data_IF_279449496703
#
_entry.id   IF_279449496703
#
_cell.length_a   1.000
_cell.length_b   1.000
_cell.length_c   1.000
_cell.angle_alpha   90.00
_cell.angle_beta   90.00
_cell.angle_gamma   90.00
#
_symmetry.space_group_name_H-M   'P 1'
#
loop_
_entity.id
_entity.type
_entity.pdbx_description
1 polymer ?
#
# COMPACT_ATOMS: atom_id res chain seq x y z
N UNK A 1 -25.76 -9.02 -10.16
CA UNK A 1 -24.57 -8.61 -9.93
C UNK A 1 -24.07 -8.04 -8.40
N UNK A 2 -25.01 -6.98 -8.46
CA UNK A 2 -25.07 -6.04 -7.40
C UNK A 2 -25.05 -6.39 -5.78
N UNK A 3 -25.58 -7.23 -5.83
CA UNK A 3 -25.20 -7.85 -4.41
C UNK A 3 -23.81 -8.45 -4.33
N UNK A 4 -23.17 -9.17 -5.10
CA UNK A 4 -21.49 -9.68 -5.64
C UNK A 4 -20.63 -8.39 -5.46
N UNK A 5 -20.81 -7.43 -5.79
CA UNK A 5 -19.83 -6.53 -5.65
C UNK A 5 -19.76 -5.58 -4.62
N UNK A 6 -21.17 -5.46 -3.77
CA UNK A 6 -20.90 -5.35 -2.32
C UNK A 6 -20.48 -6.12 -1.38
N UNK A 7 -20.55 -7.13 -1.74
CA UNK A 7 -19.97 -8.33 -0.78
C UNK A 7 -18.39 -8.36 -0.82
N UNK A 8 -17.84 -8.20 -2.50
CA UNK A 8 -16.33 -7.95 -2.42
C UNK A 8 -15.73 -6.82 -1.69
N UNK A 9 -16.66 -6.07 -1.65
CA UNK A 9 -15.88 -4.49 -1.33
C UNK A 9 -15.96 -4.54 0.34
N UNK A 10 -16.97 -4.92 0.67
CA UNK A 10 -16.34 -5.30 2.36
C UNK A 10 -15.88 -5.90 2.73
N UNK A 11 -15.32 -7.26 1.85
CA UNK A 11 -14.33 -7.99 2.62
C UNK A 11 -12.52 -7.26 2.01
N UNK A 12 -12.80 -6.31 0.50
CA UNK A 12 -11.33 -5.52 0.40
C UNK A 12 -11.46 -4.81 1.15
N UNK A 13 -12.55 -3.93 1.97
CA UNK A 13 -12.32 -2.97 3.29
C UNK A 13 -11.78 -3.11 4.37
N UNK A 14 -12.26 -4.50 5.08
CA UNK A 14 -12.02 -5.43 5.80
C UNK A 14 -10.29 -5.67 6.21
N UNK A 15 -9.75 -6.15 4.82
CA UNK A 15 -8.90 -6.48 4.78
C UNK A 15 -7.66 -5.45 4.73
N UNK A 16 -8.38 -3.94 4.08
CA UNK A 16 -7.30 -2.93 4.03
C UNK A 16 -7.04 -2.68 5.39
N UNK A 17 -8.35 -2.66 6.37
CA UNK A 17 -7.99 -2.25 7.69
C UNK A 17 -7.17 -3.12 8.36
N UNK A 18 -7.70 -4.50 8.59
CA UNK A 18 -6.60 -5.31 9.26
C UNK A 18 -5.38 -5.30 8.93
N UNK A 19 -4.40 -4.95 7.73
CA UNK A 19 -3.47 -4.86 7.35
C UNK A 19 -2.74 -3.87 8.07
N UNK A 20 -3.78 -2.33 7.91
CA UNK A 20 -3.15 -1.27 8.56
C UNK A 20 -3.03 -1.14 9.98
N UNK A 21 -3.82 -1.81 10.58
CA UNK A 21 -4.10 -1.69 11.95
C UNK A 21 -2.97 -2.88 12.48
N UNK A 22 -3.13 -3.56 11.83
CA UNK A 22 -1.59 -4.85 12.37
C UNK A 22 -0.12 -4.20 12.04
N UNK A 23 -0.10 -3.30 10.76
CA UNK A 23 1.22 -2.96 10.10
C UNK A 23 1.41 -2.13 11.77
N UNK A 24 0.40 -0.78 11.82
CA UNK A 24 0.63 0.04 12.95
C UNK A 24 1.03 -0.86 14.15
N UNK A 25 0.36 -1.80 14.27
CA UNK A 25 0.67 -2.40 16.10
C UNK A 25 1.90 -2.88 16.11
N UNK A 26 2.42 -3.57 15.03
CA UNK A 26 3.56 -4.17 14.68
C UNK A 26 4.60 -2.73 15.23
N UNK A 27 4.82 -2.02 14.56
CA UNK A 27 5.54 -0.97 14.39
C UNK A 27 5.44 -0.16 16.18
N UNK A 28 4.44 -0.24 17.12
CA UNK A 28 4.34 0.18 18.43
C UNK A 28 5.32 -1.01 18.76
N UNK A 29 4.80 -1.74 18.53
CA UNK A 29 5.54 -3.14 19.32
C UNK A 29 7.21 -3.33 19.32
N UNK A 30 7.35 -2.86 18.23
CA UNK A 30 8.68 -2.72 17.56
C UNK A 30 9.68 -1.52 18.38
N UNK A 31 9.04 -0.63 18.70
CA UNK A 31 9.04 0.73 19.71
C UNK A 31 9.06 0.83 20.84
N UNK A 32 8.57 -0.22 21.25
CA UNK A 32 8.06 -0.08 22.83
C UNK A 32 8.83 -1.46 23.48
N UNK A 33 9.14 -2.67 22.45
CA UNK A 33 10.14 -3.28 23.41
C UNK A 33 11.54 -3.62 22.69
N UNK A 34 12.14 -2.41 22.74
CA UNK A 34 13.76 -1.93 22.76
C UNK A 34 14.64 -3.18 21.91
N UNK A 35 13.53 -4.23 21.57
CA UNK A 35 14.04 -5.47 20.93
C UNK A 35 14.91 -4.90 19.19
N UNK A 36 14.90 -4.04 19.00
CA UNK A 36 16.10 -3.69 17.88
C UNK A 36 16.83 -2.96 18.23
N UNK A 37 16.87 -2.31 19.73
CA UNK A 37 18.45 -1.55 19.44
C UNK A 37 19.74 -2.45 19.80
N UNK A 38 19.62 -3.04 18.78
CA UNK A 38 20.58 -4.88 19.14
C UNK A 38 21.19 -4.66 17.23
N UNK A 39 20.07 -3.51 16.07
CA UNK A 39 20.05 -3.39 15.14
C UNK A 39 21.22 -2.36 15.00
N UNK A 40 20.59 -1.17 15.53
CA UNK A 40 21.39 -0.05 15.30
C UNK A 40 22.76 0.40 15.95
N UNK A 41 23.19 -0.92 17.00
CA UNK A 41 24.06 -0.93 17.32
C UNK A 41 25.68 -1.18 15.96
N UNK A 42 25.01 -1.88 15.03
CA UNK A 42 25.84 -3.03 13.78
C UNK A 42 25.84 -2.30 12.81
N UNK A 43 25.06 -1.02 12.71
CA UNK A 43 25.03 -0.33 11.18
C UNK A 43 26.41 0.39 10.76
N UNK A 44 26.56 0.02 9.67
CA UNK A 44 27.59 0.95 9.16
C UNK A 44 26.53 2.02 7.97
N UNK A 45 27.38 3.24 8.16
CA UNK A 45 26.51 4.41 7.45
C UNK A 45 26.33 3.90 5.69
N UNK A 46 27.57 3.10 5.46
CA UNK A 46 27.33 2.89 3.73
C UNK A 46 26.18 1.80 3.44
N UNK A 47 25.83 1.10 4.02
CA UNK A 47 24.29 0.00 4.59
C UNK A 47 23.13 0.86 4.14
N UNK A 48 22.99 2.03 5.96
CA UNK A 48 22.06 2.70 5.62
C UNK A 48 21.81 3.84 4.83
N UNK A 49 22.74 3.83 4.12
CA UNK A 49 22.29 5.11 3.11
C UNK A 49 22.05 4.47 1.74
N UNK A 50 22.42 3.28 1.48
CA UNK A 50 21.91 2.00 0.01
C UNK A 50 20.37 1.92 0.71
N UNK A 51 20.55 1.38 2.00
CA UNK A 51 18.80 0.82 2.40
C UNK A 51 17.69 2.45 2.11
N UNK A 52 17.93 3.21 2.78
CA UNK A 52 17.53 4.93 2.63
C UNK A 52 17.59 5.19 1.17
N UNK A 53 18.04 5.03 0.28
CA UNK A 53 18.21 5.32 -1.47
C UNK A 53 16.72 4.12 -2.11
N UNK A 54 17.56 2.88 -1.88
CA UNK A 54 16.50 1.80 -2.28
C UNK A 54 15.12 2.27 -1.83
N UNK A 55 14.83 2.09 -0.57
CA UNK A 55 13.45 2.53 -0.43
C UNK A 55 12.74 3.89 -0.74
N UNK A 56 13.65 5.20 -0.88
CA UNK A 56 13.24 6.22 -1.65
C UNK A 56 12.57 5.58 -2.91
N UNK A 57 13.39 5.37 -4.41
CA UNK A 57 13.24 4.58 -5.46
C UNK A 57 12.00 3.84 -5.29
N UNK A 58 12.07 2.68 -4.42
CA UNK A 58 10.63 2.32 -4.38
C UNK A 58 9.39 2.47 -4.37
N UNK A 59 9.53 3.69 -3.21
CA UNK A 59 8.39 4.08 -3.02
C UNK A 59 7.83 5.74 -3.64
N UNK A 60 8.71 5.92 -4.63
CA UNK A 60 8.70 7.07 -5.30
C UNK A 60 8.27 6.19 -6.95
N UNK A 61 8.61 4.93 -6.94
CA UNK A 61 8.44 4.28 -8.26
C UNK A 61 7.19 3.56 -7.68
N UNK A 62 6.58 3.24 -6.63
CA UNK A 62 5.50 1.64 -6.51
C UNK A 62 4.02 2.72 -6.53
N UNK A 63 4.30 4.31 -5.87
CA UNK A 63 3.32 5.31 -5.73
C UNK A 63 2.75 5.01 -6.74
N UNK A 64 3.31 5.92 -7.91
CA UNK A 64 2.62 6.49 -9.12
C UNK A 64 2.07 5.07 -9.92
N UNK A 65 2.71 4.04 -9.81
CA UNK A 65 2.46 2.68 -10.60
C UNK A 65 1.16 1.57 -9.96
N UNK A 66 0.94 2.07 -8.92
CA UNK A 66 0.03 1.88 -8.09
C UNK A 66 -1.41 2.59 -8.56
N UNK A 67 -1.21 4.16 -8.46
CA UNK A 67 -2.41 4.72 -9.79
C UNK A 67 -2.56 4.84 -10.83
N UNK A 68 -1.13 4.44 -11.34
CA UNK A 68 -1.32 4.16 -12.93
C UNK A 68 -2.03 2.48 -13.73
N UNK A 69 -1.63 1.66 -12.64
CA UNK A 69 -1.90 0.40 -13.04
C UNK A 69 -3.77 0.39 -13.53
N UNK A 70 -4.35 1.17 -13.14
CA UNK A 70 -5.79 0.82 -13.15
C UNK A 70 -6.07 1.92 -14.88
N UNK A 71 -5.30 2.91 -15.70
CA UNK A 71 -5.54 3.47 -16.39
C UNK A 71 -4.48 2.97 -17.61
N UNK A 72 -3.88 1.65 -17.21
CA UNK A 72 -3.36 1.21 -18.44
C UNK A 72 -4.79 0.21 -19.34
N UNK A 73 -4.98 0.48 -20.46
CA UNK A 73 -5.66 0.34 -21.90
C UNK A 73 -6.07 -1.40 -21.78
N UNK A 74 -4.98 -2.18 -21.95
CA UNK A 74 -4.95 -3.60 -21.57
C UNK A 74 -5.47 -4.34 -20.41
N UNK A 75 -5.55 -3.17 -19.15
CA UNK A 75 -6.85 -3.49 -17.90
C UNK A 75 -7.62 -3.36 -18.10
N UNK A 76 -8.14 -2.38 -18.57
CA UNK A 76 -9.76 -1.82 -18.82
C UNK A 76 -10.51 -2.87 -19.83
N UNK A 77 -9.72 -3.95 -20.58
CA UNK A 77 -9.86 -5.00 -21.67
C UNK A 77 -10.72 -6.32 -20.68
N UNK A 78 -10.16 -6.27 -20.02
CA UNK A 78 -10.56 -7.50 -18.87
C UNK A 78 -11.16 -7.23 -17.52
N UNK A 79 -11.42 -5.97 -17.43
CA UNK A 79 -11.73 -5.25 -16.17
C UNK A 79 -13.19 -6.17 -15.53
N UNK A 80 -13.67 -6.64 -16.51
CA UNK A 80 -15.54 -6.57 -15.97
C UNK A 80 -14.99 -8.59 -15.11
N UNK A 81 -14.17 -9.26 -15.70
CA UNK A 81 -14.14 -10.38 -14.86
C UNK A 81 -12.71 -10.49 -13.80
N UNK A 82 -11.61 -9.76 -13.64
CA UNK A 82 -10.39 -9.83 -13.02
C UNK A 82 -10.74 -8.34 -11.92
N UNK A 83 -11.38 -7.64 -12.20
CA UNK A 83 -11.23 -6.42 -11.73
C UNK A 83 -11.05 -6.80 -9.95
N UNK A 84 -12.05 -7.49 -9.53
CA UNK A 84 -11.53 -8.04 -8.31
C UNK A 84 -9.96 -8.41 -7.75
N UNK A 85 -9.78 -9.34 -8.66
CA UNK A 85 -8.39 -9.65 -8.51
C UNK A 85 -7.06 -8.53 -8.60
N UNK A 86 -7.23 -7.21 -9.28
CA UNK A 86 -6.25 -6.34 -9.69
C UNK A 86 -6.85 -4.94 -8.58
N UNK A 87 -7.99 -4.71 -8.02
CA UNK A 87 -7.90 -3.98 -7.02
C UNK A 87 -7.60 -4.54 -5.76
N UNK A 88 -7.21 -5.64 -5.47
CA UNK A 88 -6.61 -6.49 -4.72
C UNK A 88 -5.27 -6.24 -4.47
N UNK A 89 -4.41 -6.70 -5.81
CA UNK A 89 -3.29 -6.38 -6.46
C UNK A 89 -2.60 -5.49 -5.61
N UNK A 90 -3.59 -4.09 -6.36
CA UNK A 90 -3.05 -2.76 -6.25
C UNK A 90 -3.18 -2.43 -4.56
N UNK A 91 -4.02 -2.79 -4.12
CA UNK A 91 -4.56 -2.10 -2.50
C UNK A 91 -3.09 -2.87 -1.89
N UNK A 92 -3.08 -4.49 -2.09
CA UNK A 92 -1.63 -4.93 -1.26
C UNK A 92 -0.14 -4.80 -1.86
N UNK A 93 -0.48 -4.03 -2.83
CA UNK A 93 1.20 -3.13 -3.17
C UNK A 93 1.36 -2.05 -2.53
N UNK A 94 0.20 -0.99 -2.61
CA UNK A 94 0.07 0.24 -1.66
C UNK A 94 0.61 -0.32 0.27
N UNK A 95 0.19 -1.32 0.77
CA UNK A 95 -0.19 -1.93 1.97
C UNK A 95 1.34 -2.38 2.18
N UNK A 96 1.97 -3.10 1.06
CA UNK A 96 3.18 -3.88 1.34
C UNK A 96 4.47 -2.65 1.44
N UNK A 97 4.18 -1.41 0.75
CA UNK A 97 5.10 -0.45 0.64
C UNK A 97 4.71 0.00 2.39
N UNK A 98 3.72 0.64 2.43
CA UNK A 98 3.85 1.69 3.59
C UNK A 98 4.13 0.42 4.56
N UNK A 99 3.92 -1.08 4.97
CA UNK A 99 4.41 -1.74 5.54
C UNK A 99 5.97 -1.88 5.75
N UNK A 100 6.74 -1.87 4.74
CA UNK A 100 8.09 -1.55 4.62
C UNK A 100 8.51 -0.15 5.25
N UNK A 101 7.79 0.99 4.86
CA UNK A 101 8.31 2.74 5.60
C UNK A 101 8.15 2.44 6.97
N UNK A 102 7.08 2.05 7.19
CA UNK A 102 6.60 1.95 8.74
C UNK A 102 7.75 1.34 9.63
N UNK A 103 7.76 -0.10 9.17
CA UNK A 103 8.67 -0.97 10.34
C UNK A 103 10.45 -0.36 9.84
N UNK A 104 10.61 0.24 8.62
CA UNK A 104 11.71 1.04 8.20
C UNK A 104 12.15 2.07 9.82
N UNK A 105 11.24 2.70 9.50
CA UNK A 105 11.07 4.29 10.53
C UNK A 105 11.35 3.28 11.64
N UNK A 106 10.49 2.37 12.47
CA UNK A 106 10.54 1.58 13.57
C UNK A 106 11.65 1.17 14.33
N UNK A 107 12.55 0.82 13.24
CA UNK A 107 14.03 0.23 13.00
C UNK A 107 15.10 0.81 12.70
N UNK A 108 15.05 2.28 11.94
CA UNK A 108 16.37 3.18 11.65
C UNK A 108 15.93 4.58 12.56
N UNK A 109 14.76 4.79 13.12
CA UNK A 109 14.12 6.22 14.25
C UNK A 109 14.64 7.20 13.31
N UNK A 110 14.62 7.20 11.26
CA UNK A 110 14.70 8.31 10.41
C UNK A 110 13.53 9.17 10.21
N UNK A 111 13.60 10.36 9.83
CA UNK A 111 12.34 11.29 10.05
C UNK A 111 12.02 10.80 8.38
N UNK A 112 12.94 10.63 7.39
CA UNK A 112 12.53 10.17 5.99
C UNK A 112 11.59 9.34 6.15
N UNK A 113 11.97 8.17 6.57
CA UNK A 113 10.72 6.68 6.69
C UNK A 113 9.80 7.16 7.24
N UNK A 114 9.61 8.25 8.10
CA UNK A 114 8.51 8.93 8.26
C UNK A 114 7.67 9.56 7.29
N UNK A 115 7.80 10.22 6.76
CA UNK A 115 7.66 10.82 5.90
C UNK A 115 6.94 10.03 4.76
N UNK A 116 8.09 9.07 3.87
CA UNK A 116 7.90 8.35 3.30
C UNK A 116 6.46 7.55 3.40
N UNK A 117 6.16 6.63 4.62
CA UNK A 117 5.43 6.24 5.33
C UNK A 117 3.54 7.31 5.28
N UNK A 118 4.21 8.71 5.27
CA UNK A 118 3.15 9.31 5.50
C UNK A 118 2.19 9.52 3.79
N UNK A 119 3.39 9.60 2.99
CA UNK A 119 2.69 9.74 1.62
C UNK A 119 2.17 8.33 0.95
N UNK A 120 2.78 7.18 1.72
CA UNK A 120 2.06 5.97 0.69
C UNK A 120 1.23 6.00 1.77
N UNK A 121 0.22 6.26 2.96
CA UNK A 121 -1.19 6.31 3.51
C UNK A 121 -1.89 7.29 2.48
N UNK A 122 -1.32 8.43 2.50
CA UNK A 122 -1.90 9.71 1.30
C UNK A 122 -2.34 8.75 0.02
N UNK A 123 -1.52 7.87 -0.67
CA UNK A 123 -1.73 7.21 -1.52
C UNK A 123 -2.85 6.24 -1.60
N UNK A 124 -3.12 5.94 -0.53
CA UNK A 124 -4.11 4.40 -0.08
C UNK A 124 -5.22 5.16 -0.09
N UNK A 125 -5.52 6.53 0.54
CA UNK A 125 -6.47 7.12 0.46
C UNK A 125 -6.89 7.25 -0.89
N UNK A 126 -6.54 7.53 -2.06
CA UNK A 126 -6.49 7.71 -3.60
C UNK A 126 -7.25 6.10 -3.87
N UNK A 127 -6.56 5.24 -3.59
CA UNK A 127 -6.71 3.78 -3.88
C UNK A 127 -7.83 3.29 -3.09
N UNK A 128 -8.84 3.69 -1.90
CA UNK A 128 -9.86 3.30 -1.42
C UNK A 128 -11.16 2.65 -2.21
N UNK A 129 -11.45 1.61 -1.96
CA UNK A 129 -12.11 0.79 -2.55
C UNK A 129 -13.45 1.65 -2.11
N UNK A 130 -14.08 2.73 -2.66
CA UNK A 130 -15.72 3.18 -2.13
C UNK A 130 -16.19 2.95 -3.61
N UNK A 131 -17.70 2.73 -3.01
CA UNK A 131 -18.64 2.35 -3.82
C UNK A 131 -18.80 3.50 -5.45
N UNK A 132 -19.15 4.66 -5.12
CA UNK A 132 -18.70 4.96 -6.42
C UNK A 132 -17.69 4.89 -7.39
N UNK A 133 -16.63 4.72 -6.65
CA UNK A 133 -15.40 4.47 -8.03
C UNK A 133 -15.47 2.95 -8.98
N UNK A 134 -16.34 1.88 -7.75
CA UNK A 134 -16.53 0.65 -8.75
C UNK A 134 -17.59 1.12 -9.50
N UNK A 135 -18.30 1.62 -9.33
CA UNK A 135 -19.42 1.46 -10.70
C UNK A 135 -19.45 2.97 -11.33
N UNK A 136 -18.50 3.83 -10.95
CA UNK A 136 -17.37 4.61 -12.21
C UNK A 136 -16.98 3.70 -13.03
N UNK A 137 -16.01 2.58 -12.43
CA UNK A 137 -14.95 1.85 -13.27
C UNK A 137 -15.83 0.82 -14.43
N UNK A 138 -17.03 0.14 -13.51
CA UNK A 138 -18.07 -0.66 -14.32
C UNK A 138 -19.20 -0.08 -15.68
N UNK A 139 -19.21 1.07 -15.03
CA UNK A 139 -20.58 1.73 -15.86
C UNK A 139 -19.49 2.16 -17.50
N UNK A 140 -18.50 2.45 -17.02
CA UNK A 140 -17.64 3.16 -18.50
C UNK A 140 -17.09 2.35 -19.23
N UNK A 141 -17.31 0.66 -19.02
CA UNK A 141 -17.30 -0.77 -20.18
C UNK A 141 -19.00 -0.90 -20.37
N UNK A 142 -19.97 -0.37 -20.33
CA UNK A 142 -21.11 -0.95 -20.63
C UNK A 142 -21.26 0.03 -21.88
N UNK A 143 -20.15 1.28 -22.65
CA UNK A 143 -20.84 2.20 -23.57
C UNK A 143 -20.02 1.95 -24.78
N UNK A 144 -18.72 1.58 -25.07
CA UNK A 144 -17.78 0.53 -25.88
C UNK A 144 -18.12 -0.54 -26.58
#
# INVERSE_FOLDING_TARGET
>A
MAKTISYLQHWLMMTFWTILTLTLLITVLLRTTDCCATLQVISNPVVEYVVDMVAVCLTIALVPLALRLMYCQSVRRKLPEKYARWAWTRQLLLQSVFAIDAVCYGLFDKASYFYLAIISLLAMVFVYPSQKRCEAETSKSETE
#
